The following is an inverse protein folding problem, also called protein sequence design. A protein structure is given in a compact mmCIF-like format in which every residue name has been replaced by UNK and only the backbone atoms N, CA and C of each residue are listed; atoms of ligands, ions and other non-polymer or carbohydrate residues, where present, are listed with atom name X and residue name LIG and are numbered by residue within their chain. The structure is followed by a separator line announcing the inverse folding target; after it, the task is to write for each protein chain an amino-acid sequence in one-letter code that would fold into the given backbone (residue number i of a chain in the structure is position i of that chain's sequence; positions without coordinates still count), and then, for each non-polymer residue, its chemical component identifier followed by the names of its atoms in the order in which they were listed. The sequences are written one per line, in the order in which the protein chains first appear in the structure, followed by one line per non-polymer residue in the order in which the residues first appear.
data_IF_234779142914
#
_entry.id   IF_234779142914
#
_cell.length_a   1.000
_cell.length_b   1.000
_cell.length_c   1.000
_cell.angle_alpha   90.00
_cell.angle_beta   90.00
_cell.angle_gamma   90.00
#
_symmetry.space_group_name_H-M   'P 1'
#
loop_
_entity.id
_entity.type
_entity.pdbx_description
1 polymer ?
#
# COMPACT_ATOMS: atom_id res chain seq x y z
N UNK A 1 21.95 -19.52 -0.14
CA UNK A 1 21.69 -18.57 -1.65
C UNK A 1 21.86 -19.58 -2.53
N UNK A 2 20.15 -19.52 -2.72
CA UNK A 2 19.57 -20.52 -4.22
C UNK A 2 19.07 -19.18 -5.24
N UNK A 3 19.57 -19.52 -6.52
CA UNK A 3 19.68 -18.32 -7.43
C UNK A 3 18.82 -19.13 -8.20
N UNK A 4 17.64 -18.67 -8.84
CA UNK A 4 17.14 -18.94 -10.23
C UNK A 4 15.58 -20.16 -9.71
N UNK A 5 14.51 -19.48 -9.76
CA UNK A 5 13.14 -20.48 -9.95
C UNK A 5 13.81 -21.32 -11.42
N UNK A 6 12.83 -22.18 -11.81
CA UNK A 6 12.80 -23.32 -12.54
C UNK A 6 12.02 -22.47 -13.72
N UNK A 7 11.71 -21.18 -13.43
CA UNK A 7 10.99 -20.46 -14.63
C UNK A 7 11.86 -19.56 -15.04
N UNK A 8 13.12 -19.08 -15.15
CA UNK A 8 13.92 -18.06 -15.01
C UNK A 8 14.33 -16.76 -14.33
N UNK A 9 13.03 -16.84 -13.72
CA UNK A 9 12.51 -15.42 -12.69
C UNK A 9 13.73 -15.07 -11.68
N UNK A 10 14.10 -13.60 -11.93
CA UNK A 10 15.15 -14.10 -10.29
C UNK A 10 13.65 -13.20 -9.46
N UNK A 11 13.80 -14.32 -8.68
CA UNK A 11 13.21 -13.92 -7.03
C UNK A 11 13.11 -12.75 -6.69
N UNK A 12 12.16 -12.08 -5.79
CA UNK A 12 12.60 -10.77 -4.83
C UNK A 12 13.51 -11.12 -4.10
N UNK A 13 14.82 -10.06 -4.10
CA UNK A 13 15.80 -10.45 -2.85
C UNK A 13 15.85 -9.17 -1.87
N UNK A 14 15.88 -10.11 -0.70
CA UNK A 14 16.00 -8.99 0.53
C UNK A 14 17.43 -8.17 0.95
N UNK A 15 17.81 -6.86 0.63
CA UNK A 15 18.87 -6.42 1.28
C UNK A 15 18.78 -6.32 2.41
N UNK A 16 19.00 -6.02 3.42
CA UNK A 16 19.37 -4.91 4.48
C UNK A 16 17.89 -4.71 5.21
N UNK A 17 17.11 -5.73 5.02
CA UNK A 17 15.32 -5.78 5.34
C UNK A 17 14.30 -5.12 3.92
N UNK A 18 14.75 -4.69 2.85
CA UNK A 18 13.67 -4.22 1.99
C UNK A 18 14.18 -4.74 1.16
N UNK A 19 12.83 -5.17 0.61
CA UNK A 19 12.77 -5.80 -1.06
C UNK A 19 13.47 -5.03 -2.27
N UNK A 20 13.85 -5.64 -3.07
CA UNK A 20 14.72 -5.88 -4.63
C UNK A 20 13.86 -5.87 -5.47
N UNK A 21 13.15 -5.40 -6.14
CA UNK A 21 11.92 -5.76 -7.36
C UNK A 21 13.39 -5.98 -8.63
N UNK A 22 12.96 -6.64 -9.54
CA UNK A 22 13.96 -7.01 -10.74
C UNK A 22 13.23 -6.56 -11.62
N UNK A 23 13.59 -5.06 -12.65
CA UNK A 23 13.07 -4.55 -13.50
C UNK A 23 14.02 -5.05 -15.03
N UNK A 24 12.94 -5.54 -15.88
CA UNK A 24 13.28 -5.92 -17.22
C UNK A 24 13.36 -5.57 -18.25
N UNK A 25 14.08 -5.35 -19.07
CA UNK A 25 14.24 -4.33 -20.24
C UNK A 25 14.69 -5.39 -21.52
N UNK A 26 14.47 -4.76 -22.58
CA UNK A 26 15.43 -5.35 -23.78
C UNK A 26 17.12 -5.67 -23.34
N UNK A 27 17.32 -4.80 -23.18
CA UNK A 27 19.38 -4.47 -22.93
C UNK A 27 19.80 -4.55 -21.40
N UNK A 28 18.98 -4.69 -20.45
CA UNK A 28 19.36 -4.37 -19.32
C UNK A 28 18.57 -5.12 -17.87
N UNK A 29 18.98 -5.82 -16.68
CA UNK A 29 18.03 -5.80 -15.86
C UNK A 29 18.50 -4.68 -14.91
N UNK A 30 17.18 -4.09 -14.39
CA UNK A 30 17.63 -3.29 -12.86
C UNK A 30 17.02 -3.89 -12.05
N UNK A 31 17.46 -3.45 -10.62
CA UNK A 31 16.94 -3.82 -9.17
C UNK A 31 16.91 -2.81 -8.71
N UNK A 32 15.31 -2.51 -8.29
CA UNK A 32 14.87 -1.58 -7.80
C UNK A 32 15.01 -1.72 -6.06
N UNK A 33 14.83 -0.55 -5.19
CA UNK A 33 14.81 -0.64 -3.91
C UNK A 33 13.35 -0.17 -3.57
N UNK A 34 12.37 -0.79 -3.41
CA UNK A 34 10.79 -0.80 -3.12
C UNK A 34 10.64 -0.96 -1.50
N UNK A 35 9.28 -0.45 -1.28
CA UNK A 35 8.80 -0.68 0.11
C UNK A 35 7.65 -1.40 0.28
N UNK A 36 7.48 -2.42 1.29
CA UNK A 36 6.39 -3.58 1.10
C UNK A 36 5.17 -2.75 0.78
N UNK A 37 4.18 -3.64 -0.29
CA UNK A 37 3.06 -3.19 -0.41
C UNK A 37 3.31 -1.77 -1.94
N UNK A 38 4.67 -0.98 -2.05
CA UNK A 38 4.72 -0.40 -3.03
C UNK A 38 4.64 -0.96 -4.62
N UNK A 39 3.45 -0.98 -4.81
CA UNK A 39 3.51 -1.41 -6.61
C UNK A 39 3.86 -0.83 -7.46
N UNK A 40 3.34 0.73 -7.31
CA UNK A 40 3.94 1.33 -8.66
C UNK A 40 5.18 2.12 -8.57
N UNK A 41 5.73 1.72 -8.01
CA UNK A 41 7.85 1.99 -7.44
C UNK A 41 7.51 3.60 -7.09
N UNK A 42 6.91 4.32 -6.41
CA UNK A 42 6.78 5.56 -6.21
C UNK A 42 7.76 5.90 -4.61
N UNK A 43 8.15 4.77 -4.23
CA UNK A 43 8.71 4.82 -2.76
C UNK A 43 7.65 5.04 -1.72
N UNK A 44 6.01 5.08 -1.81
CA UNK A 44 4.69 5.55 -1.00
C UNK A 44 3.99 4.10 -0.95
N UNK A 45 3.16 3.81 -0.31
CA UNK A 45 1.96 2.84 -0.22
C UNK A 45 0.68 3.82 0.52
N UNK A 46 0.38 3.68 -0.97
CA UNK A 46 -1.30 4.44 -0.92
C UNK A 46 -2.13 3.93 -1.73
N UNK A 47 -3.44 4.73 -2.35
CA UNK A 47 -4.39 4.88 -2.70
C UNK A 47 -4.05 3.79 -4.24
N UNK A 48 -2.85 4.99 -4.37
CA UNK A 48 -2.34 4.27 -6.13
C UNK A 48 -1.36 2.98 -6.55
N UNK A 49 -1.20 2.25 -4.79
CA UNK A 49 -1.17 1.05 -4.50
C UNK A 49 -2.29 -0.27 -4.97
N UNK A 50 -2.87 0.27 -4.07
CA UNK A 50 -4.66 -0.80 -4.24
C UNK A 50 -5.42 -0.41 -5.57
N UNK A 51 -5.04 0.64 -6.32
CA UNK A 51 -5.44 0.79 -7.64
C UNK A 51 -5.05 -0.26 -8.11
N UNK A 52 -3.43 -0.58 -8.62
CA UNK A 52 -2.71 -1.62 -8.76
C UNK A 52 -3.01 -3.19 -8.87
N UNK A 53 -3.07 -2.86 -7.59
CA UNK A 53 -3.51 -4.45 -6.53
C UNK A 53 -5.02 -4.73 -7.27
N UNK A 54 -6.18 -4.17 -7.37
CA UNK A 54 -7.12 -3.90 -8.01
C UNK A 54 -7.73 -4.40 -9.30
N UNK A 55 -6.77 -3.85 -10.24
CA UNK A 55 -7.01 -4.02 -11.47
C UNK A 55 -6.35 -5.53 -11.72
N UNK A 56 -5.33 -6.49 -10.75
CA UNK A 56 -5.23 -7.63 -11.02
C UNK A 56 -5.37 -8.34 -10.09
N UNK A 57 -6.14 -7.80 -9.21
CA UNK A 57 -7.49 -9.06 -8.72
C UNK A 57 -7.65 -10.82 -9.17
N UNK A 58 -6.77 -11.78 -8.40
CA UNK A 58 -7.06 -12.91 -8.73
C UNK A 58 -6.57 -13.24 -10.30
N UNK A 59 -5.64 -12.58 -10.44
CA UNK A 59 -4.63 -13.08 -11.30
C UNK A 59 -3.60 -13.92 -10.97
N UNK A 60 -3.74 -15.37 -11.91
CA UNK A 60 -3.50 -16.92 -11.43
C UNK A 60 -1.88 -17.21 -12.30
N UNK A 61 -1.76 -16.19 -13.36
CA UNK A 61 -0.52 -16.72 -13.89
C UNK A 61 0.79 -15.81 -13.80
N UNK A 62 1.51 -15.76 -13.03
CA UNK A 62 2.89 -15.43 -13.20
C UNK A 62 2.96 -14.05 -12.54
N UNK A 63 2.01 -13.72 -11.71
CA UNK A 63 1.80 -12.30 -11.21
C UNK A 63 3.46 -11.60 -11.03
N UNK A 64 3.42 -10.61 -10.79
CA UNK A 64 4.69 -9.43 -10.53
C UNK A 64 4.73 -8.50 -9.64
N UNK A 65 5.37 -8.11 -8.59
CA UNK A 65 5.38 -7.07 -7.99
C UNK A 65 4.75 -5.82 -8.11
N UNK A 66 4.61 -5.25 -9.41
CA UNK A 66 4.08 -4.14 -10.56
C UNK A 66 2.61 -4.78 -10.52
N UNK A 67 2.19 -5.92 -10.26
CA UNK A 67 0.75 -6.04 -10.61
C UNK A 67 0.35 -6.21 -9.35
N UNK A 68 1.14 -5.80 -8.49
CA UNK A 68 0.17 -5.99 -7.00
C UNK A 68 0.56 -7.74 -5.78
N UNK A 69 1.42 -8.28 -6.83
CA UNK A 69 1.76 -9.76 -5.78
C UNK A 69 3.45 -9.50 -5.20
N UNK A 70 2.93 -9.35 -3.68
CA UNK A 70 3.87 -8.91 -2.64
C UNK A 70 4.60 -9.84 -1.78
N UNK A 71 3.81 -11.08 -1.87
CA UNK A 71 4.33 -12.41 -1.79
C UNK A 71 5.31 -13.38 -2.31
N UNK A 72 5.04 -12.92 -3.30
CA UNK A 72 5.92 -13.78 -4.75
C UNK A 72 5.54 -15.10 -5.12
N UNK A 73 4.08 -15.07 -4.40
CA UNK A 73 3.37 -16.33 -5.24
C UNK A 73 2.88 -16.59 -6.33
N UNK A 74 3.06 -15.71 -7.19
CA UNK A 74 2.74 -15.64 -8.79
C UNK A 74 0.96 -15.55 -8.78
N UNK A 75 0.28 -15.18 -7.69
CA UNK A 75 -0.70 -14.98 -7.51
C UNK A 75 -1.43 -13.22 -6.71
N UNK A 76 -2.35 -12.65 -7.43
CA UNK A 76 -2.42 -11.34 -6.56
C UNK A 76 -4.24 -11.74 -6.17
N UNK A 77 -4.09 -11.65 -4.26
CA UNK A 77 -5.04 -12.26 -3.85
C UNK A 77 -5.21 -11.37 -2.56
N UNK A 78 -6.01 -12.20 -1.31
CA UNK A 78 -5.92 -11.47 -0.28
C UNK A 78 -5.19 -11.47 0.98
N UNK A 79 -4.33 -12.21 0.73
CA UNK A 79 -2.48 -12.38 1.25
C UNK A 79 -2.16 -11.04 1.36
N UNK A 80 -1.99 -10.72 -0.37
CA UNK A 80 -1.38 -9.61 -0.90
C UNK A 80 -1.78 -8.40 -0.49
N UNK A 81 -3.31 -7.86 -0.26
CA UNK A 81 -4.12 -6.88 -0.08
C UNK A 81 -4.22 -6.80 1.76
N UNK A 82 -3.24 -7.68 2.47
CA UNK A 82 -3.36 -7.94 3.99
C UNK A 82 -2.03 -7.00 3.80
N UNK A 83 -0.78 -7.43 3.18
CA UNK A 83 0.61 -7.19 2.92
C UNK A 83 0.62 -5.33 2.69
N UNK A 84 -0.30 -5.05 1.78
CA UNK A 84 -0.48 -3.40 1.26
C UNK A 84 -1.17 -2.68 2.56
N UNK A 85 -2.35 -3.38 2.94
CA UNK A 85 -2.90 -2.78 4.21
C UNK A 85 -1.95 -2.54 5.39
N UNK A 86 -1.17 -3.51 5.96
CA UNK A 86 0.07 -3.76 6.68
C UNK A 86 0.61 -2.69 7.26
N UNK A 87 1.32 -2.28 5.56
CA UNK A 87 2.17 -1.08 5.32
C UNK A 87 1.58 0.20 4.89
N UNK A 88 0.45 0.67 5.11
CA UNK A 88 -0.24 1.49 4.61
C UNK A 88 0.35 2.91 5.18
N UNK A 89 0.81 3.75 4.22
CA UNK A 89 1.06 5.05 4.53
C UNK A 89 2.80 5.17 4.72
N UNK A 90 3.25 4.29 4.46
CA UNK A 90 5.01 4.09 4.29
C UNK A 90 5.30 5.07 3.47
N UNK A 91 6.19 5.11 3.41
CA UNK A 91 6.95 6.86 2.35
C UNK A 91 6.42 7.97 2.44
N UNK A 92 4.81 7.99 2.68
CA UNK A 92 3.85 9.35 2.47
C UNK A 92 4.17 10.28 3.83
N UNK A 93 4.84 11.13 3.09
CA UNK A 93 4.92 12.51 4.18
C UNK A 93 3.41 12.59 4.87
N UNK A 94 3.13 12.34 6.09
CA UNK A 94 1.54 12.73 6.96
C UNK A 94 1.06 13.66 7.01
N UNK A 95 0.05 14.08 5.81
CA UNK A 95 -0.58 15.22 5.63
C UNK A 95 -1.10 15.37 6.67
N UNK A 96 -0.97 16.54 7.50
CA UNK A 96 -1.28 17.18 9.00
C UNK A 96 -2.67 17.05 8.85
N UNK A 97 -2.79 16.29 10.25
CA UNK A 97 -4.38 16.12 10.99
C UNK A 97 -5.51 16.71 9.95
N UNK A 98 -6.26 16.04 9.59
CA UNK A 98 -7.59 16.65 9.17
C UNK A 98 -8.39 17.29 10.35
N UNK A 99 -8.99 18.91 10.28
CA UNK A 99 -9.27 19.72 10.90
C UNK A 99 -10.51 18.83 11.48
N UNK A 100 -10.74 18.72 13.01
CA UNK A 100 -11.03 17.55 13.43
C UNK A 100 -12.72 18.46 12.81
N UNK A 101 -13.91 17.17 12.48
CA UNK A 101 -15.21 17.62 12.51
C UNK A 101 -16.12 18.34 13.20
N UNK A 102 -16.40 19.55 13.16
CA UNK A 102 -17.23 20.09 14.33
C UNK A 102 -18.29 19.88 14.95
N UNK A 103 -17.95 18.39 15.56
CA UNK A 103 -18.40 18.10 16.79
C UNK A 103 -18.47 18.74 18.05
N UNK A 104 -17.37 19.63 18.49
CA UNK A 104 -17.53 20.43 18.97
C UNK A 104 -18.27 21.88 19.12
N UNK A 105 -18.46 22.05 17.87
CA UNK A 105 -19.23 23.14 17.51
C UNK A 105 -20.64 22.75 17.67
N UNK A 106 -20.97 21.61 17.12
CA UNK A 106 -22.81 20.77 17.76
C UNK A 106 -22.62 20.79 18.82
N UNK A 107 -21.72 20.59 19.73
CA UNK A 107 -21.98 20.26 21.29
C UNK A 107 -21.89 21.65 21.76
N UNK A 108 -21.30 22.34 21.69
CA UNK A 108 -21.35 23.39 22.19
C UNK A 108 -23.06 24.52 21.65
N UNK A 109 -23.49 24.55 20.49
CA UNK A 109 -24.57 25.03 20.04
C UNK A 109 -25.79 24.27 20.76
N UNK A 110 -25.57 22.92 20.75
CA UNK A 110 -26.75 21.95 21.43
C UNK A 110 -26.52 22.27 22.97
N UNK A 111 -25.72 22.17 23.57
CA UNK A 111 -25.39 22.66 25.17
C UNK A 111 -25.84 23.99 25.60
N UNK A 112 -25.77 24.89 24.15
CA UNK A 112 -26.35 25.99 24.66
C UNK A 112 -27.77 26.66 24.77
N UNK A 113 -28.73 25.42 23.54
CA UNK A 113 -29.99 25.49 22.98
C UNK A 113 -30.40 24.63 24.21
N UNK A 114 -30.11 24.00 24.96
CA UNK A 114 -30.37 22.76 26.03
C UNK A 114 -30.51 24.18 27.33
N UNK A 115 -29.78 24.82 27.58
CA UNK A 115 -29.56 25.88 28.87
C UNK A 115 -30.32 26.92 28.36
N UNK A 116 -30.54 27.74 27.34
CA UNK A 116 -31.83 28.86 27.04
C UNK A 116 -33.40 28.68 27.07
N UNK A 117 -33.04 26.83 26.94
CA UNK A 117 -34.36 26.39 27.31
C UNK A 117 -35.06 25.77 29.05
N UNK A 118 -34.27 25.85 29.38
CA UNK A 118 -34.56 25.35 30.94
C UNK A 118 -34.30 26.30 31.94
N UNK A 119 -34.23 27.91 31.11
CA UNK A 119 -34.26 28.93 31.47
C UNK A 119 -35.64 30.12 31.23
N UNK A 120 -36.86 29.15 30.87
CA UNK A 120 -38.09 29.93 30.54
C UNK A 120 -38.81 28.93 31.16
#
# INVERSE_FOLDING_TARGET
MQWIDFKGRFDYVTYETRPLVPIYSSTALTLVTVLMGDANLDLKVNEFDAIVLSKHWLMTDSAQWTDGDFNGDGLVNAVDASILAAHWGLGASEASAVPEPGVITILVLGMAMLLVRRGR
#
